data_IF_680423504487
#
_entry.id   IF_680423504487
#
_cell.length_a   1.000
_cell.length_b   1.000
_cell.length_c   1.000
_cell.angle_alpha   90.00
_cell.angle_beta   90.00
_cell.angle_gamma   90.00
#
_symmetry.space_group_name_H-M   'P 1'
#
loop_
_entity.id
_entity.type
_entity.pdbx_description
1 polymer ?
#
# COMPACT_ATOMS: atom_id res chain seq x y z
N UNK A 1 -24.86 -9.82 14.12
CA UNK A 1 -24.12 -9.42 12.66
C UNK A 1 -24.37 -10.78 12.03
N UNK A 2 -24.69 -9.94 10.49
CA UNK A 2 -24.95 -11.69 9.70
C UNK A 2 -23.29 -11.53 9.25
N UNK A 3 -22.58 -12.39 8.87
CA UNK A 3 -21.68 -12.79 8.30
C UNK A 3 -21.03 -12.42 7.24
N UNK A 4 -22.05 -11.99 6.12
CA UNK A 4 -21.97 -10.63 4.92
C UNK A 4 -21.52 -9.83 5.59
N UNK A 5 -22.08 -9.15 6.56
CA UNK A 5 -22.42 -7.85 7.00
C UNK A 5 -21.03 -7.41 7.40
N UNK A 6 -20.18 -8.76 8.57
CA UNK A 6 -18.85 -8.17 8.50
C UNK A 6 -17.75 -8.29 8.04
N UNK A 7 -17.86 -9.54 7.10
CA UNK A 7 -16.65 -9.79 6.21
C UNK A 7 -16.75 -8.51 4.78
N UNK A 8 -17.66 -7.85 4.75
CA UNK A 8 -18.49 -6.11 4.05
C UNK A 8 -17.70 -5.21 5.01
N UNK A 9 -17.68 -5.17 6.37
CA UNK A 9 -17.03 -4.49 7.26
C UNK A 9 -15.20 -4.07 7.44
N UNK A 10 -14.85 -5.50 7.14
CA UNK A 10 -13.32 -6.15 7.08
C UNK A 10 -12.54 -5.38 5.99
N UNK A 11 -13.67 -5.68 4.51
CA UNK A 11 -13.20 -5.07 3.33
C UNK A 11 -13.08 -3.88 3.01
N UNK A 12 -14.28 -3.09 3.66
CA UNK A 12 -14.24 -1.63 3.39
C UNK A 12 -13.20 -1.44 4.68
N UNK A 13 -12.78 -1.36 5.57
CA UNK A 13 -11.56 -1.03 6.73
C UNK A 13 -10.52 -1.15 5.58
N UNK A 14 -10.30 -2.30 4.82
CA UNK A 14 -8.80 -2.38 4.30
C UNK A 14 -8.58 -1.63 2.77
N UNK A 15 -9.70 -0.98 2.18
CA UNK A 15 -9.73 -0.44 0.87
C UNK A 15 -8.54 0.47 1.07
N UNK A 16 -8.41 1.79 1.77
CA UNK A 16 -7.71 2.40 1.69
C UNK A 16 -7.15 2.59 3.70
N UNK A 17 -5.65 2.02 3.78
CA UNK A 17 -5.00 2.10 4.86
C UNK A 17 -3.85 2.80 5.69
N UNK A 18 -3.80 3.58 6.34
CA UNK A 18 -3.00 4.79 6.48
C UNK A 18 -1.67 3.89 7.01
N UNK A 19 -0.33 3.98 6.71
CA UNK A 19 0.91 3.16 6.95
C UNK A 19 2.03 3.96 6.77
N UNK A 20 3.37 3.13 7.08
CA UNK A 20 4.19 3.55 7.08
C UNK A 20 5.05 2.78 6.23
N UNK A 21 6.03 3.76 5.31
CA UNK A 21 7.29 2.51 4.75
C UNK A 21 7.91 1.78 5.18
N UNK A 22 8.51 0.59 5.38
CA UNK A 22 9.16 -0.05 6.40
C UNK A 22 10.48 -0.42 5.01
N UNK A 23 10.33 -1.30 4.05
CA UNK A 23 11.50 -1.11 3.06
C UNK A 23 10.97 -1.21 1.95
N UNK A 24 12.17 -0.34 1.08
CA UNK A 24 12.25 -0.12 -0.28
C UNK A 24 13.67 -1.25 -1.26
N UNK A 25 13.26 -1.73 -2.27
CA UNK A 25 13.49 -2.35 -3.31
C UNK A 25 13.65 -1.50 -4.18
N UNK A 26 14.58 -0.71 -4.82
CA UNK A 26 14.98 0.10 -5.70
C UNK A 26 14.84 -0.98 -6.96
N UNK A 27 15.67 -2.10 -7.08
CA UNK A 27 15.40 -2.26 -8.44
C UNK A 27 14.60 -2.94 -8.82
N UNK A 28 13.55 -4.19 -7.82
CA UNK A 28 12.47 -4.14 -8.01
C UNK A 28 11.27 -3.23 -8.36
N UNK A 29 10.87 -2.22 -7.86
CA UNK A 29 10.35 -1.29 -7.81
C UNK A 29 9.40 -1.37 -6.64
N UNK A 30 9.34 -2.24 -5.87
CA UNK A 30 8.76 -2.20 -4.46
C UNK A 30 8.79 -1.74 -3.54
N UNK A 31 8.20 -1.72 -2.54
CA UNK A 31 8.02 -1.10 -1.39
C UNK A 31 7.43 -2.36 0.02
N UNK A 32 7.26 -2.01 0.76
CA UNK A 32 6.80 -2.99 1.97
C UNK A 32 6.36 -1.59 3.47
N UNK A 33 5.04 -2.14 3.47
CA UNK A 33 3.94 -0.63 4.45
C UNK A 33 3.77 -1.62 5.73
N UNK A 34 3.98 -1.10 6.65
CA UNK A 34 3.54 -1.17 8.11
C UNK A 34 2.42 -0.80 8.36
N UNK A 35 1.24 -1.03 8.48
CA UNK A 35 -0.33 -0.49 8.80
C UNK A 35 -0.14 -1.39 10.19
N UNK A 36 -0.27 -0.32 11.56
CA UNK A 36 -0.58 -0.64 12.82
C UNK A 36 0.50 -1.40 12.76
N UNK A 37 0.27 -2.75 13.57
CA UNK A 37 0.81 -3.97 13.79
C UNK A 37 1.06 -5.41 12.66
N UNK A 38 0.93 -5.33 11.35
CA UNK A 38 1.07 -5.97 10.43
C UNK A 38 2.11 -5.05 9.32
N UNK A 39 2.29 -5.28 8.48
CA UNK A 39 3.44 -4.94 7.59
C UNK A 39 2.98 -5.80 6.01
N UNK A 40 2.83 -5.14 4.42
CA UNK A 40 2.54 -5.60 3.74
C UNK A 40 3.59 -6.41 3.22
N UNK A 41 2.94 -7.44 1.91
CA UNK A 41 3.73 -7.56 1.29
C UNK A 41 5.02 -6.91 0.39
N UNK A 42 5.73 -7.26 -0.22
CA UNK A 42 6.50 -6.50 -1.73
C UNK A 42 5.39 -6.06 -3.13
N UNK A 43 4.80 -4.56 -2.33
CA UNK A 43 4.19 -4.06 -3.84
C UNK A 43 4.59 -2.69 -4.51
N UNK A 44 4.17 -2.70 -5.17
CA UNK A 44 4.35 -1.25 -6.45
C UNK A 44 3.95 -0.27 -5.43
N UNK A 45 5.01 0.84 -5.50
CA UNK A 45 4.41 2.35 -5.25
C UNK A 45 3.84 2.98 -6.53
N UNK A 46 2.96 4.02 -6.29
CA UNK A 46 2.69 5.14 -7.09
C UNK A 46 3.64 6.45 -7.66
N UNK A 47 3.69 5.96 -8.70
CA UNK A 47 4.75 7.23 -9.08
C UNK A 47 3.74 8.19 -10.33
N UNK A 48 4.42 9.72 -10.20
CA UNK A 48 3.17 10.59 -11.19
C UNK A 48 3.01 10.19 -12.25
N UNK A 49 3.92 9.59 -12.88
CA UNK A 49 4.12 9.03 -14.37
C UNK A 49 4.74 7.77 -15.07
N UNK A 50 4.17 7.08 -15.50
CA UNK A 50 4.67 5.45 -15.70
C UNK A 50 3.87 4.98 -17.47
N UNK A 51 4.15 5.80 -18.10
CA UNK A 51 4.25 5.71 -19.56
C UNK A 51 5.21 6.05 -20.23
N UNK A 52 4.84 6.78 -21.40
CA UNK A 52 6.09 7.45 -22.24
C UNK A 52 6.94 8.71 -21.82
N UNK A 53 6.34 9.49 -21.00
CA UNK A 53 7.12 10.04 -19.75
C UNK A 53 7.02 8.97 -18.39
N UNK A 54 8.24 9.24 -17.88
CA UNK A 54 9.03 8.53 -16.68
C UNK A 54 8.90 8.42 -15.64
N UNK A 55 8.34 9.10 -14.40
CA UNK A 55 9.10 9.79 -13.31
C UNK A 55 9.44 8.50 -12.53
N UNK A 56 11.04 8.50 -11.83
CA UNK A 56 11.32 8.00 -10.66
C UNK A 56 11.82 8.83 -9.53
N UNK A 57 11.15 8.27 -8.74
CA UNK A 57 11.17 9.08 -7.07
C UNK A 57 10.63 8.06 -6.12
N UNK A 58 10.85 6.71 -5.50
CA UNK A 58 11.05 5.89 -5.28
C UNK A 58 11.20 6.29 -3.45
N UNK A 59 10.21 5.91 -2.48
CA UNK A 59 9.68 6.34 -1.25
C UNK A 59 10.56 6.00 -0.52
N UNK A 60 10.90 6.67 0.59
CA UNK A 60 11.72 6.37 2.06
C UNK A 60 11.09 5.78 3.00
N UNK A 61 12.22 4.71 3.53
CA UNK A 61 11.86 3.95 4.84
C UNK A 61 11.51 5.23 6.12
N UNK A 62 10.33 4.73 6.96
CA UNK A 62 10.01 5.96 7.81
C UNK A 62 8.52 6.71 6.97
N UNK A 63 8.93 6.99 5.45
CA UNK A 63 7.90 8.06 4.70
C UNK A 63 6.48 7.78 5.28
N UNK A 64 5.30 8.23 5.71
CA UNK A 64 3.84 7.60 5.50
C UNK A 64 3.55 7.69 4.00
N UNK A 65 2.50 6.59 4.41
CA UNK A 65 2.04 6.15 2.87
C UNK A 65 0.53 6.46 2.95
N UNK A 66 -0.19 6.18 2.09
CA UNK A 66 -1.43 4.95 1.77
C UNK A 66 -1.51 3.58 1.64
N UNK A 67 -1.55 2.87 1.82
CA UNK A 67 -1.85 1.38 0.89
C UNK A 67 -3.52 1.74 0.60
N UNK A 68 -3.69 1.51 -1.28
CA UNK A 68 -4.72 1.23 -1.96
C UNK A 68 -5.40 -0.14 -2.50
N UNK A 69 -6.41 -0.85 -1.61
CA UNK A 69 -6.16 -2.84 -1.96
C UNK A 69 -7.55 -2.76 -2.82
N UNK A 70 -7.79 -2.78 -3.98
CA UNK A 70 -9.26 -3.17 -4.70
C UNK A 70 -9.97 -4.40 -4.21
N UNK A 71 -11.11 -4.24 -3.58
CA UNK A 71 -11.89 -5.07 -2.68
C UNK A 71 -11.29 -5.48 -1.26
N UNK A 72 -11.05 -4.47 -0.55
CA UNK A 72 -10.21 -4.77 0.65
C UNK A 72 -9.29 -5.79 0.79
#
# INVERSE_FOLDING_TARGET
>A
MSYEAGEADRRLACIVQAGVIAAVDVAAARCTVTVADWTSDWLPWWSRAAGAVREWRPPSPGEQALLVSPSG
#
